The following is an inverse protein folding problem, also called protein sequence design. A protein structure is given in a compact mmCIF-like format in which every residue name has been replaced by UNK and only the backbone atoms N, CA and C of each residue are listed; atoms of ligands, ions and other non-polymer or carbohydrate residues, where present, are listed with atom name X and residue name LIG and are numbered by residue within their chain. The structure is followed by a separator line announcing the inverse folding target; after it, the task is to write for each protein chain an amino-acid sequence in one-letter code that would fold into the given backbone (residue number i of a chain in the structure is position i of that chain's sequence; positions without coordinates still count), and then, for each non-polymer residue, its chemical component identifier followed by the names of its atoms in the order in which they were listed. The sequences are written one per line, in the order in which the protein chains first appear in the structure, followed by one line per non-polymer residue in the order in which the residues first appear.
data_IF_573454789519
#
_entry.id   IF_573454789519
#
_cell.length_a   1.000
_cell.length_b   1.000
_cell.length_c   1.000
_cell.angle_alpha   90.00
_cell.angle_beta   90.00
_cell.angle_gamma   90.00
#
_symmetry.space_group_name_H-M   'P 1'
#
loop_
_entity.id
_entity.type
_entity.pdbx_description
1 polymer ?
#
# COMPACT_ATOMS: atom_id res chain seq x y z
N UNK A 1 -14.53 -16.40 4.38
CA UNK A 1 -14.31 -15.27 3.63
C UNK A 1 -16.40 -15.30 2.87
N UNK A 2 -16.84 -14.02 2.61
CA UNK A 2 -18.21 -13.85 2.65
C UNK A 2 -17.98 -12.65 1.48
N UNK A 3 -19.49 -12.62 0.51
CA UNK A 3 -19.54 -11.14 -0.47
C UNK A 3 -19.91 -10.27 0.29
N UNK A 4 -18.96 -9.41 0.13
CA UNK A 4 -19.31 -7.78 0.55
C UNK A 4 -19.49 -7.16 -0.49
N UNK A 5 -20.30 -6.19 -0.61
CA UNK A 5 -21.08 -5.58 -1.59
C UNK A 5 -20.27 -4.17 -1.58
N UNK A 6 -19.39 -3.78 -0.54
CA UNK A 6 -18.30 -2.76 0.09
C UNK A 6 -16.94 -2.70 -1.03
N UNK A 7 -16.97 -4.16 -1.66
CA UNK A 7 -15.61 -4.81 -2.08
C UNK A 7 -15.19 -4.35 -3.37
N UNK A 8 -16.30 -4.31 -3.84
CA UNK A 8 -16.73 -4.41 -5.54
C UNK A 8 -16.46 -2.80 -5.91
N UNK A 9 -16.41 -1.68 -5.32
CA UNK A 9 -15.65 -0.48 -5.69
C UNK A 9 -14.51 0.23 -5.82
N UNK A 10 -13.76 -0.88 -3.97
CA UNK A 10 -12.46 -0.93 -3.64
C UNK A 10 -11.72 -2.04 -4.88
N UNK A 11 -12.13 -3.56 -5.78
CA UNK A 11 -11.81 -3.98 -6.06
C UNK A 11 -11.49 -2.99 -7.86
N UNK A 12 -12.86 -2.85 -8.51
CA UNK A 12 -12.45 -1.72 -9.51
C UNK A 12 -11.82 -0.43 -9.31
N UNK A 13 -11.19 -0.14 -8.12
CA UNK A 13 -9.93 0.99 -7.68
C UNK A 13 -8.59 0.25 -7.78
N UNK A 14 -8.42 -0.69 -7.35
CA UNK A 14 -7.06 -1.96 -7.57
C UNK A 14 -7.57 -2.32 -8.79
N UNK A 15 -8.10 -2.63 -9.53
CA UNK A 15 -7.75 -2.95 -11.23
C UNK A 15 -7.51 -1.54 -12.32
N UNK A 16 -8.05 -0.43 -11.99
CA UNK A 16 -7.82 0.88 -12.50
C UNK A 16 -6.63 1.35 -11.83
N UNK A 17 -5.99 1.04 -11.11
CA UNK A 17 -4.89 1.38 -10.43
C UNK A 17 -3.74 0.63 -11.34
N UNK A 18 -4.09 -0.52 -11.66
CA UNK A 18 -2.95 -1.39 -11.81
C UNK A 18 -2.82 -1.27 -13.69
N UNK A 19 -3.86 -1.18 -14.34
CA UNK A 19 -4.01 -0.88 -15.28
C UNK A 19 -3.48 0.28 -15.65
N UNK A 20 -3.70 1.99 -14.89
CA UNK A 20 -2.81 3.09 -14.66
C UNK A 20 -1.15 2.97 -14.79
N UNK A 21 -1.04 1.85 -13.78
CA UNK A 21 0.68 1.87 -13.68
C UNK A 21 1.62 1.06 -14.82
N UNK A 22 0.58 -0.17 -15.58
CA UNK A 22 0.90 -0.40 -16.81
C UNK A 22 1.03 0.85 -18.45
N UNK A 23 -0.35 1.13 -18.10
CA UNK A 23 -0.56 2.01 -19.58
C UNK A 23 0.50 3.44 -19.30
N UNK A 24 1.33 3.71 -17.93
CA UNK A 24 2.20 4.91 -18.22
C UNK A 24 3.46 4.40 -18.31
N UNK A 25 3.61 3.30 -18.38
CA UNK A 25 5.00 2.55 -18.55
C UNK A 25 5.75 2.55 -20.03
N UNK A 26 4.50 3.40 -20.64
CA UNK A 26 4.67 3.15 -22.48
C UNK A 26 5.58 5.21 -22.54
N UNK A 27 5.07 5.52 -21.82
CA UNK A 27 5.37 7.31 -21.80
C UNK A 27 7.32 7.16 -20.65
N UNK A 28 7.93 6.11 -21.10
CA UNK A 28 9.13 6.21 -20.04
C UNK A 28 10.12 7.47 -20.11
N UNK A 29 10.04 8.22 -21.22
CA UNK A 29 10.78 9.05 -21.72
C UNK A 29 10.50 10.54 -20.84
N UNK A 30 9.36 10.39 -19.75
CA UNK A 30 8.87 11.80 -18.99
C UNK A 30 9.24 11.36 -17.74
N UNK A 31 9.90 12.52 -16.93
CA UNK A 31 10.22 11.97 -15.39
C UNK A 31 9.64 11.73 -14.67
N UNK A 32 9.40 10.99 -13.69
CA UNK A 32 8.97 10.54 -12.81
C UNK A 32 8.18 9.40 -13.24
N UNK A 33 7.90 9.03 -14.06
CA UNK A 33 6.82 7.96 -14.52
C UNK A 33 6.79 7.05 -13.77
N UNK A 34 8.41 6.08 -13.56
CA UNK A 34 8.53 4.87 -12.96
C UNK A 34 8.32 5.44 -11.07
N UNK A 35 8.41 6.38 -10.71
CA UNK A 35 7.42 6.53 -9.15
C UNK A 35 6.04 6.62 -9.62
N UNK A 36 5.43 7.08 -10.47
CA UNK A 36 3.96 7.50 -10.74
C UNK A 36 3.62 5.79 -10.64
N UNK A 37 4.13 4.76 -11.72
CA UNK A 37 4.04 3.48 -11.79
C UNK A 37 3.52 2.81 -10.71
N UNK A 38 4.97 3.24 -9.72
CA UNK A 38 5.02 2.29 -8.57
C UNK A 38 3.97 2.79 -7.55
N UNK A 39 3.41 4.10 -7.39
CA UNK A 39 2.39 4.52 -6.61
C UNK A 39 1.35 3.67 -6.89
N UNK A 40 0.92 3.68 -7.95
CA UNK A 40 -0.37 3.09 -8.93
C UNK A 40 -0.27 1.52 -8.37
N UNK A 41 1.06 0.67 -8.69
CA UNK A 41 0.80 -0.36 -7.98
C UNK A 41 0.53 -0.57 -6.54
N UNK A 42 1.23 0.14 -6.03
CA UNK A 42 1.14 0.21 -4.44
C UNK A 42 -0.09 0.33 -4.04
N UNK A 43 -1.09 1.21 -4.59
CA UNK A 43 -2.08 1.49 -4.39
C UNK A 43 -3.29 0.47 -4.34
N UNK A 44 -2.85 -0.36 -5.91
CA UNK A 44 -3.31 -1.52 -6.54
C UNK A 44 -3.43 -2.52 -5.60
N UNK A 45 -1.99 -3.14 -4.93
CA UNK A 45 -1.85 -3.72 -4.13
C UNK A 45 -2.58 -3.83 -2.31
N UNK A 46 -2.55 -2.38 -2.13
CA UNK A 46 -3.33 -2.23 -0.59
C UNK A 46 -5.10 -2.48 -1.53
N UNK A 47 -5.45 -1.79 -2.43
CA UNK A 47 -6.81 -1.91 -2.29
C UNK A 47 -6.96 -3.64 -2.62
N UNK A 48 -6.41 -3.86 -3.29
CA UNK A 48 -6.99 -5.32 -3.68
C UNK A 48 -6.74 -6.29 -2.35
N UNK A 49 -5.80 -5.84 -1.31
CA UNK A 49 -5.57 -7.00 -0.22
C UNK A 49 -6.50 -5.97 1.13
N UNK A 50 -6.89 -5.34 0.84
CA UNK A 50 -7.82 -4.44 1.76
C UNK A 50 -9.55 -4.82 1.11
N UNK A 51 -9.92 -4.93 0.01
CA UNK A 51 -10.85 -5.43 -0.56
C UNK A 51 -10.88 -7.54 -0.26
N UNK A 52 -10.14 -7.97 0.12
CA UNK A 52 -10.60 -9.32 1.25
C UNK A 52 -9.91 -9.39 1.99
N UNK A 53 -9.54 -8.29 3.01
CA UNK A 53 -9.92 -8.00 4.58
C UNK A 53 -11.15 -8.26 4.76
N UNK A 54 -11.86 -6.78 4.32
CA UNK A 54 -13.71 -6.59 4.51
C UNK A 54 -14.62 -7.67 3.82
N UNK A 55 -13.94 -8.17 2.81
CA UNK A 55 -14.46 -9.61 2.60
C UNK A 55 -14.41 -11.21 3.62
N UNK A 56 -13.50 -11.14 4.65
CA UNK A 56 -13.36 -11.59 5.65
C UNK A 56 -14.22 -12.18 7.09
N UNK A 57 -14.10 -13.30 7.58
CA UNK A 57 -14.81 -13.10 9.08
C UNK A 57 -13.95 -13.80 9.96
N UNK A 58 -12.93 -14.00 9.52
CA UNK A 58 -11.82 -14.72 10.31
C UNK A 58 -11.14 -13.71 10.60
N UNK A 59 -10.94 -13.88 12.19
CA UNK A 59 -9.47 -12.95 12.26
C UNK A 59 -7.71 -13.35 11.90
N UNK A 60 -7.54 -14.50 11.68
CA UNK A 60 -6.46 -14.61 10.97
C UNK A 60 -6.33 -14.62 9.70
N UNK A 61 -7.64 -14.35 8.83
CA UNK A 61 -7.41 -14.05 7.27
C UNK A 61 -7.40 -12.55 7.47
N UNK A 62 -7.70 -11.89 8.38
CA UNK A 62 -8.15 -10.35 8.37
C UNK A 62 -7.00 -10.07 8.97
N UNK A 63 -5.69 -10.54 9.33
CA UNK A 63 -5.14 -10.04 10.26
C UNK A 63 -3.51 -10.31 9.42
N UNK A 64 -3.97 -11.08 8.02
CA UNK A 64 -3.11 -11.67 6.89
C UNK A 64 -3.34 -10.78 6.21
N UNK A 65 -4.77 -10.43 5.49
CA UNK A 65 -4.47 -9.71 4.25
C UNK A 65 -4.07 -7.83 5.00
N UNK A 66 -4.37 -7.91 6.07
CA UNK A 66 -3.75 -6.47 6.50
C UNK A 66 -2.50 -6.56 6.75
N UNK A 67 -1.30 -7.47 7.63
CA UNK A 67 -0.63 -7.32 6.68
C UNK A 67 0.27 -7.23 5.17
N UNK A 68 -0.46 -7.60 4.55
CA UNK A 68 -0.30 -7.82 3.07
C UNK A 68 -0.26 -6.18 2.37
N UNK A 69 -1.55 -5.44 2.91
CA UNK A 69 -1.82 -4.37 3.04
C UNK A 69 -0.68 -3.61 2.63
N UNK A 70 0.25 -3.59 4.15
CA UNK A 70 1.72 -2.93 4.26
C UNK A 70 2.26 -3.31 2.78
N UNK A 71 2.35 -4.27 2.36
CA UNK A 71 3.21 -4.23 1.03
C UNK A 71 2.97 -3.00 0.32
N UNK A 72 1.98 -2.09 -0.21
CA UNK A 72 1.41 -1.49 -0.73
C UNK A 72 1.66 -0.17 0.22
N UNK A 73 1.06 -0.09 0.95
CA UNK A 73 0.88 1.55 2.14
C UNK A 73 1.97 2.61 2.25
N UNK A 74 3.65 1.75 2.84
CA UNK A 74 4.13 2.56 3.47
C UNK A 74 5.17 2.77 1.50
N UNK A 75 4.48 2.66 0.63
CA UNK A 75 5.54 2.66 -0.98
C UNK A 75 4.81 3.78 -1.16
N UNK A 76 3.37 4.29 -1.07
CA UNK A 76 2.61 4.95 -1.83
C UNK A 76 3.62 6.78 -1.11
N UNK A 77 3.47 7.08 -0.05
CA UNK A 77 4.09 8.04 0.17
C UNK A 77 5.58 8.27 -0.55
N UNK A 78 6.31 7.79 0.06
CA UNK A 78 8.05 7.31 -0.68
C UNK A 78 7.97 7.83 -2.13
N UNK A 79 6.91 6.88 -2.86
CA UNK A 79 7.34 6.99 -4.13
C UNK A 79 6.41 7.89 -4.82
N UNK A 80 5.51 9.06 -4.14
CA UNK A 80 4.69 9.83 -4.17
C UNK A 80 5.60 10.95 -3.99
N UNK A 81 6.51 11.10 -3.12
CA UNK A 81 7.31 12.09 -3.13
C UNK A 81 8.72 12.21 -3.68
N UNK A 82 9.14 10.96 -4.22
CA UNK A 82 9.95 11.09 -5.02
C UNK A 82 9.37 11.31 -6.65
N UNK A 83 8.56 11.27 -7.27
CA UNK A 83 7.12 11.32 -8.02
C UNK A 83 7.51 13.06 -8.10
N UNK A 84 7.05 13.92 -6.86
CA UNK A 84 7.13 15.23 -7.04
C UNK A 84 8.48 15.81 -7.33
N UNK A 85 9.28 15.49 -6.54
CA UNK A 85 10.45 15.47 -6.92
C UNK A 85 10.92 15.62 -8.43
N UNK A 86 11.06 14.64 -8.70
CA UNK A 86 11.24 14.16 -10.40
C UNK A 86 10.19 14.82 -11.52
N UNK A 87 9.19 15.35 -11.39
CA UNK A 87 8.04 15.69 -12.17
C UNK A 87 8.16 17.39 -12.01
N UNK A 88 8.42 18.02 -11.04
CA UNK A 88 8.85 19.57 -10.48
C UNK A 88 9.91 20.00 -11.31
N UNK A 89 10.46 18.92 -12.16
CA UNK A 89 11.82 19.32 -13.31
C UNK A 89 12.94 20.14 -12.47
N UNK A 90 13.09 19.73 -10.78
CA UNK A 90 14.61 20.18 -10.68
C UNK A 90 15.64 19.33 -11.10
N UNK A 91 16.23 19.76 -11.90
CA UNK A 91 17.19 19.10 -12.59
C UNK A 91 18.68 18.56 -11.55
N UNK A 92 18.43 18.65 -10.28
CA UNK A 92 19.35 18.03 -9.67
C UNK A 92 19.20 16.57 -9.22
N UNK A 93 20.45 15.85 -9.28
CA UNK A 93 20.35 14.58 -9.06
C UNK A 93 20.05 14.56 -7.64
N UNK A 94 18.98 13.72 -7.57
CA UNK A 94 18.78 13.23 -5.60
C UNK A 94 20.26 12.36 -5.37
N UNK A 95 20.44 12.78 -4.46
CA UNK A 95 21.86 11.70 -4.10
C UNK A 95 21.40 10.59 -3.39
N UNK A 96 22.35 9.62 -3.81
CA UNK A 96 22.50 8.20 -3.48
C UNK A 96 21.40 8.21 -1.33
N UNK A 97 21.94 9.12 -0.99
CA UNK A 97 21.79 8.86 0.46
C UNK A 97 20.49 9.47 0.60
N UNK A 98 19.93 10.38 -0.28
CA UNK A 98 17.89 10.55 0.33
C UNK A 98 17.22 9.41 -0.21
N UNK A 99 17.74 9.07 -1.07
CA UNK A 99 17.38 7.85 -1.87
C UNK A 99 16.75 6.16 -0.59
N UNK A 100 17.92 6.58 -0.17
CA UNK A 100 18.35 5.36 0.88
C UNK A 100 16.83 5.63 2.22
N UNK A 101 17.49 7.20 2.54
CA UNK A 101 16.88 7.89 3.56
C UNK A 101 14.85 7.26 3.24
N UNK A 102 14.86 7.92 2.36
CA UNK A 102 13.42 7.67 1.94
C UNK A 102 12.82 6.09 1.41
N UNK A 103 13.70 5.35 1.21
CA UNK A 103 13.37 3.99 1.01
C UNK A 103 13.70 3.05 2.27
N UNK A 104 14.14 3.65 3.13
CA UNK A 104 14.49 3.40 4.85
C UNK A 104 13.38 3.06 5.56
N UNK A 105 12.65 3.85 5.04
CA UNK A 105 10.78 4.42 5.99
C UNK A 105 10.12 2.96 5.47
N UNK A 106 9.37 2.67 4.00
CA UNK A 106 8.72 1.67 3.79
C UNK A 106 9.46 0.46 4.16
N UNK A 107 10.49 0.26 4.15
CA UNK A 107 11.42 -1.14 4.64
C UNK A 107 11.08 -1.51 5.86
N UNK A 108 11.12 -0.59 6.73
CA UNK A 108 11.31 -0.43 8.28
C UNK A 108 9.99 -0.77 8.65
N UNK A 109 9.06 -0.10 7.97
CA UNK A 109 7.75 -0.04 8.27
C UNK A 109 6.85 -1.67 7.87
N UNK A 110 7.24 -2.06 6.82
CA UNK A 110 7.08 -3.83 6.74
C UNK A 110 7.60 -4.55 7.76
N UNK A 111 9.06 -4.94 7.65
CA UNK A 111 9.69 -4.89 8.77
C UNK A 111 8.69 -5.19 9.95
N UNK A 112 8.54 -4.02 11.03
CA UNK A 112 7.57 -3.75 12.16
C UNK A 112 6.54 -4.67 11.52
N UNK A 113 5.78 -4.12 10.69
CA UNK A 113 4.25 -5.18 10.41
C UNK A 113 4.25 -6.70 10.83
N UNK A 114 5.10 -7.02 9.23
CA UNK A 114 5.77 -8.30 9.87
C UNK A 114 6.22 -9.17 10.66
N UNK A 115 6.82 -8.66 11.80
CA UNK A 115 7.56 -8.83 12.71
C UNK A 115 6.44 -8.45 14.01
N UNK A 116 5.82 -7.77 13.57
CA UNK A 116 4.22 -7.31 15.30
C UNK A 116 4.18 -8.83 15.96
N UNK A 117 3.89 -9.68 15.42
CA UNK A 117 4.14 -10.84 16.21
C UNK A 117 4.96 -11.39 17.66
N UNK A 118 6.33 -10.81 17.50
CA UNK A 118 7.91 -10.63 18.13
C UNK A 118 7.56 -9.92 18.99
N UNK A 119 6.97 -8.73 19.18
CA UNK A 119 7.79 -7.20 19.27
C UNK A 119 6.50 -6.79 20.01
N UNK A 120 5.38 -6.93 19.35
CA UNK A 120 3.67 -5.72 19.49
C UNK A 120 3.89 -4.27 19.95
N UNK A 121 5.04 -3.83 19.01
CA UNK A 121 5.86 -2.51 18.43
C UNK A 121 5.02 -1.67 17.79
N UNK A 122 4.33 -2.38 17.02
CA UNK A 122 3.31 -1.71 15.53
C UNK A 122 1.91 -1.52 16.08
N UNK A 123 1.46 -2.53 16.66
CA UNK A 123 0.01 -2.81 16.76
C UNK A 123 0.02 -3.89 18.10
N UNK A 124 -0.81 -3.43 19.57
CA UNK A 124 -1.00 -4.53 20.40
C UNK A 124 -2.77 -4.47 20.60
N UNK A 125 -3.13 -5.39 20.81
CA UNK A 125 -4.76 -5.41 21.08
C UNK A 125 -5.78 -6.03 20.16
N UNK A 126 -5.11 -6.50 18.60
CA UNK A 126 -5.58 -6.91 17.37
C UNK A 126 -7.04 -7.48 17.46
N UNK A 127 -7.98 -7.08 17.24
CA UNK A 127 -9.57 -7.80 17.20
C UNK A 127 -10.55 -7.22 16.15
N UNK A 128 -11.52 -8.13 15.85
CA UNK A 128 -12.33 -7.47 14.78
C UNK A 128 -13.43 -7.15 15.58
N UNK A 129 -13.60 -5.65 14.72
CA UNK A 129 -14.60 -4.99 15.16
C UNK A 129 -15.92 -5.18 14.06
N UNK A 130 -16.77 -5.34 14.81
CA UNK A 130 -17.97 -6.38 14.01
C UNK A 130 -19.58 -5.04 14.14
N UNK A 131 -18.85 -3.70 14.93
CA UNK A 131 -19.85 -2.71 15.01
C UNK A 131 -20.29 -1.97 13.90
N UNK A 132 -19.23 -1.71 12.92
CA UNK A 132 -19.03 -1.31 11.49
C UNK A 132 -20.27 -1.59 10.32
N UNK A 133 -20.34 -1.24 9.13
CA UNK A 133 -20.57 -1.89 8.15
C UNK A 133 -20.21 -3.30 7.98
N UNK A 134 -18.86 -3.48 7.63
CA UNK A 134 -18.33 -4.82 7.74
C UNK A 134 -17.55 -4.98 8.91
N UNK A 135 -17.04 -6.64 9.24
CA UNK A 135 -16.01 -6.49 9.89
C UNK A 135 -14.63 -6.31 9.25
N UNK A 136 -13.41 -5.29 10.33
CA UNK A 136 -12.68 -4.99 9.99
C UNK A 136 -11.56 -5.02 11.44
N UNK A 137 -10.07 -5.01 10.97
CA UNK A 137 -8.98 -5.12 11.35
C UNK A 137 -8.79 -3.92 12.61
N UNK A 138 -9.37 -3.69 14.16
CA UNK A 138 -9.02 -2.85 14.85
C UNK A 138 -8.17 -3.11 16.23
N UNK A 139 -7.73 -1.96 16.70
CA UNK A 139 -6.80 -2.20 17.74
C UNK A 139 -7.10 -1.31 19.14
#
# INVERSE_FOLDING_TARGET
MYFNLYAIPVLIAAISMLSLAMAVLQYRSTPGVKCFAVVMLAGSVYSFFYALEISSDNLQLIETFYKLEYIGIPLIPAFYLLFAIRYSGRKEKLKVHYLIAVLAIPVLTMLLVFTNSFHSLFISGGHIDKHGLFPAYSF
#
